data_IF_445482693084
#
_entry.id   IF_445482693084
#
_cell.length_a   1.000
_cell.length_b   1.000
_cell.length_c   1.000
_cell.angle_alpha   90.00
_cell.angle_beta   90.00
_cell.angle_gamma   90.00
#
_symmetry.space_group_name_H-M   'P 1'
#
loop_
_entity.id
_entity.type
_entity.pdbx_description
1 polymer ?
#
# COMPACT_ATOMS: atom_id res chain seq x y z
N UNK A 1 -22.54 9.49 7.47
CA UNK A 1 -21.50 8.88 6.44
C UNK A 1 -20.13 9.59 6.42
N UNK A 2 -19.11 8.68 6.74
CA UNK A 2 -17.73 9.10 6.58
C UNK A 2 -17.49 9.15 5.29
N UNK A 3 -17.60 9.92 4.44
CA UNK A 3 -16.58 9.74 3.09
C UNK A 3 -14.97 9.98 3.65
N UNK A 4 -14.68 8.05 4.03
CA UNK A 4 -13.51 8.26 3.66
C UNK A 4 -12.78 8.35 2.71
N UNK A 5 -11.68 9.47 2.51
CA UNK A 5 -11.50 9.65 1.44
C UNK A 5 -10.11 9.29 0.91
N UNK A 6 -10.34 7.87 0.41
CA UNK A 6 -9.11 6.69 0.78
C UNK A 6 -8.36 6.82 -1.04
N UNK A 7 -7.26 7.83 -1.34
CA UNK A 7 -6.61 8.10 -1.54
C UNK A 7 -5.75 6.42 -2.24
N UNK A 8 -5.93 6.71 -3.45
CA UNK A 8 -5.66 5.28 -3.80
C UNK A 8 -3.85 5.59 -4.51
N UNK A 9 -3.05 4.58 -4.23
CA UNK A 9 -1.84 4.90 -4.80
C UNK A 9 -0.72 3.16 -5.27
N UNK A 10 0.33 3.81 -6.22
CA UNK A 10 0.88 2.94 -6.19
C UNK A 10 2.60 2.85 -5.23
N UNK A 11 2.24 1.54 -4.77
CA UNK A 11 3.95 1.40 -3.99
C UNK A 11 4.78 0.09 -4.68
N UNK A 12 5.92 0.12 -4.31
CA UNK A 12 6.86 -0.87 -4.42
C UNK A 12 7.39 -1.30 -3.32
N UNK A 13 7.18 -2.56 -3.07
CA UNK A 13 7.73 -3.54 -2.08
C UNK A 13 9.21 -3.34 -1.72
N UNK A 14 9.74 -3.22 -0.73
CA UNK A 14 11.41 -2.69 -0.47
C UNK A 14 11.67 -3.69 -0.35
N UNK A 15 11.36 -5.05 0.01
CA UNK A 15 12.41 -6.59 0.22
C UNK A 15 12.53 -6.72 -1.29
N UNK A 16 11.02 -7.12 -2.49
CA UNK A 16 11.30 -7.87 -3.61
C UNK A 16 11.03 -6.86 -5.06
N UNK A 17 11.13 -5.65 -4.64
CA UNK A 17 10.47 -4.41 -5.71
C UNK A 17 9.44 -4.79 -6.51
N UNK A 18 8.33 -5.78 -6.10
CA UNK A 18 7.34 -5.73 -6.82
C UNK A 18 5.97 -4.71 -6.37
N UNK A 19 5.39 -4.30 -7.43
CA UNK A 19 3.96 -3.33 -7.91
C UNK A 19 3.33 -3.62 -7.44
N UNK A 20 2.28 -3.05 -6.62
CA UNK A 20 1.16 -3.34 -5.58
C UNK A 20 0.23 -2.01 -5.82
N UNK A 21 -0.88 -2.52 -5.95
CA UNK A 21 -1.95 -0.65 -5.67
C UNK A 21 -1.79 -1.03 -4.38
N UNK A 22 -2.03 0.26 -3.60
CA UNK A 22 -1.84 0.41 -2.28
C UNK A 22 -3.77 1.60 -1.94
N UNK A 23 -4.04 1.10 -0.96
CA UNK A 23 -4.80 2.61 -0.10
C UNK A 23 -3.95 3.30 0.75
N UNK A 24 -3.97 4.65 0.57
CA UNK A 24 -3.40 5.50 1.13
C UNK A 24 -4.21 6.17 2.49
N UNK A 25 -4.35 5.53 3.73
CA UNK A 25 -4.88 6.46 5.10
C UNK A 25 -4.23 7.58 5.45
N UNK A 26 -5.46 8.28 6.38
CA UNK A 26 -5.49 9.35 6.34
C UNK A 26 -4.46 9.84 7.12
N UNK A 27 -3.43 9.02 8.08
CA UNK A 27 -2.57 8.90 9.00
C UNK A 27 -1.35 8.93 7.44
N UNK A 28 -1.44 8.94 6.95
CA UNK A 28 -0.11 8.32 5.41
C UNK A 28 0.41 6.98 5.56
N UNK A 29 -0.46 5.94 6.34
CA UNK A 29 0.14 4.61 5.85
C UNK A 29 -0.64 4.12 4.67
N UNK A 30 0.04 3.29 4.23
CA UNK A 30 0.04 2.36 3.27
C UNK A 30 -0.75 0.95 3.71
N UNK A 31 -2.13 0.70 3.09
CA UNK A 31 -2.56 -0.68 2.74
C UNK A 31 -2.49 -1.12 1.75
N UNK A 32 -1.82 -2.48 1.30
CA UNK A 32 -1.79 -3.51 -0.04
C UNK A 32 -3.42 -3.09 -0.40
N UNK A 33 -4.07 -2.66 -1.72
CA UNK A 33 -5.25 -3.69 -1.87
C UNK A 33 -5.07 -4.69 -2.68
N UNK A 34 -6.22 -6.00 -1.93
CA UNK A 34 -5.82 -7.26 -2.17
C UNK A 34 -4.97 -8.27 -2.13
N UNK A 35 -4.18 -7.53 -0.55
CA UNK A 35 -3.01 -8.20 0.52
C UNK A 35 -3.37 -8.30 1.75
N UNK A 36 -3.19 -9.26 2.31
CA UNK A 36 -3.40 -9.59 3.31
C UNK A 36 -2.42 -8.80 4.13
N UNK A 37 -1.86 -7.36 4.18
CA UNK A 37 -1.21 -6.19 4.85
C UNK A 37 0.50 -6.22 4.42
N UNK A 38 0.54 -7.65 3.59
CA UNK A 38 1.88 -8.02 3.57
C UNK A 38 1.95 -7.86 2.09
N UNK A 39 3.52 -8.03 1.40
CA UNK A 39 3.87 -8.39 0.11
C UNK A 39 4.01 -9.54 0.21
N UNK A 40 3.38 -10.32 -1.21
CA UNK A 40 3.67 -11.84 -1.40
C UNK A 40 5.33 -12.18 -1.06
N UNK A 41 6.17 -11.46 -1.19
CA UNK A 41 7.52 -12.01 -0.11
C UNK A 41 7.89 -12.40 1.04
N UNK A 42 6.71 -11.62 2.27
CA UNK A 42 6.63 -11.68 2.94
C UNK A 42 7.04 -10.41 3.69
N UNK A 43 7.36 -9.47 3.21
CA UNK A 43 7.60 -8.04 3.73
C UNK A 43 6.71 -7.24 3.38
N UNK A 44 6.69 -6.01 4.62
CA UNK A 44 5.26 -5.28 4.90
C UNK A 44 5.90 -3.85 4.91
N UNK A 45 6.82 -3.84 4.07
CA UNK A 45 7.58 -2.40 4.12
C UNK A 45 7.70 -1.71 2.08
N UNK A 46 6.73 -0.75 2.32
CA UNK A 46 6.30 -0.16 1.23
C UNK A 46 7.07 1.04 0.56
N UNK A 47 7.25 1.29 -0.53
CA UNK A 47 7.69 2.84 -1.05
C UNK A 47 6.72 3.46 -1.92
N UNK A 48 6.25 4.02 -2.03
CA UNK A 48 5.51 4.78 -3.20
C UNK A 48 5.96 5.64 -4.19
N UNK A 49 5.55 5.04 -4.67
CA UNK A 49 5.70 5.22 -6.77
C UNK A 49 4.84 6.39 -7.18
N UNK A 50 5.89 7.75 -7.40
CA UNK A 50 5.19 8.93 -7.85
C UNK A 50 4.38 8.57 -9.34
#
# INVERSE_FOLDING_TARGET
MAITSKQKAVVACTGCSAILPAEVLEDGAFTPIGSEDECACGASTFRRLR
#
